data_IF_303132645996
#
_entry.id   IF_303132645996
#
_cell.length_a   1.000
_cell.length_b   1.000
_cell.length_c   1.000
_cell.angle_alpha   90.00
_cell.angle_beta   90.00
_cell.angle_gamma   90.00
#
_symmetry.space_group_name_H-M   'P 1'
#
loop_
_entity.id
_entity.type
_entity.pdbx_description
1 polymer ?
#
# COMPACT_ATOMS: atom_id res chain seq x y z
N UNK A 1 -16.37 0.35 2.19
CA UNK A 1 -14.94 1.09 3.08
C UNK A 1 -14.46 2.22 3.02
N UNK A 2 -14.14 3.04 4.00
CA UNK A 2 -13.38 4.50 4.09
C UNK A 2 -11.86 4.31 3.58
N UNK A 3 -11.34 4.26 2.89
CA UNK A 3 -9.82 4.37 2.38
C UNK A 3 -8.93 4.88 3.07
N UNK A 4 -8.08 4.58 4.05
CA UNK A 4 -7.07 5.59 4.89
C UNK A 4 -5.54 4.87 4.82
N UNK A 5 -4.65 5.98 4.71
CA UNK A 5 -3.59 5.58 4.28
C UNK A 5 -2.59 6.16 5.55
N UNK A 6 -1.29 5.63 5.76
CA UNK A 6 -0.48 6.50 6.18
C UNK A 6 1.28 6.75 5.02
N UNK A 7 1.34 7.62 4.67
CA UNK A 7 2.27 8.45 3.41
C UNK A 7 3.34 8.44 4.47
N UNK A 8 4.49 7.97 4.36
CA UNK A 8 5.74 8.04 4.89
C UNK A 8 6.83 7.85 4.05
N UNK A 9 8.12 8.16 5.11
CA UNK A 9 9.35 7.70 4.00
C UNK A 9 10.23 6.62 4.15
N UNK A 10 10.70 6.20 3.69
CA UNK A 10 11.29 4.55 3.62
C UNK A 10 12.06 4.73 4.78
N UNK A 11 12.04 3.89 5.35
CA UNK A 11 12.95 3.45 6.77
C UNK A 11 14.29 3.85 6.51
N UNK A 12 14.86 4.19 7.94
CA UNK A 12 16.47 4.77 7.83
C UNK A 12 17.06 3.47 8.61
N UNK A 13 18.48 3.61 8.69
CA UNK A 13 18.84 2.64 9.59
C UNK A 13 18.73 2.86 10.94
N UNK A 14 18.57 3.62 11.43
CA UNK A 14 18.48 3.85 12.93
C UNK A 14 16.84 3.99 13.11
N UNK A 15 15.63 3.88 12.27
CA UNK A 15 13.89 3.83 11.91
C UNK A 15 13.98 2.76 11.42
N UNK A 16 13.84 1.71 11.38
CA UNK A 16 13.84 0.57 11.23
C UNK A 16 12.71 -0.14 12.17
N UNK A 17 13.33 0.06 13.24
CA UNK A 17 12.54 -0.61 14.34
C UNK A 17 10.85 0.29 14.68
N UNK A 18 11.30 1.78 14.69
CA UNK A 18 9.87 2.82 14.80
C UNK A 18 9.01 2.64 13.72
N UNK A 19 9.52 1.85 12.56
CA UNK A 19 8.58 1.90 11.24
C UNK A 19 7.86 0.44 11.47
N UNK A 20 8.12 -0.61 12.09
CA UNK A 20 7.40 -1.96 12.55
C UNK A 20 6.67 -1.77 13.29
N UNK A 21 7.21 -0.75 14.48
CA UNK A 21 6.29 -0.26 15.44
C UNK A 21 5.23 0.09 14.94
N UNK A 22 5.08 0.99 14.16
CA UNK A 22 3.97 1.83 14.05
C UNK A 22 3.21 0.54 12.87
N UNK A 23 3.62 -0.20 11.53
CA UNK A 23 2.76 -1.01 11.28
C UNK A 23 2.34 -1.89 11.88
N UNK A 24 2.56 -2.36 13.13
CA UNK A 24 1.67 -3.35 14.45
C UNK A 24 0.86 -2.10 14.48
N UNK A 25 1.25 -1.22 15.58
CA UNK A 25 0.34 -0.50 16.04
C UNK A 25 -1.07 0.12 15.34
N UNK A 26 -0.94 0.37 14.14
CA UNK A 26 -1.66 1.12 13.52
C UNK A 26 -2.19 -0.32 12.79
N UNK A 27 -2.14 -1.58 13.12
CA UNK A 27 -2.75 -2.35 12.49
C UNK A 27 -2.49 -2.80 10.64
N UNK A 28 -1.19 -2.33 10.55
CA UNK A 28 -1.03 -1.90 9.05
C UNK A 28 -1.18 -3.70 8.38
N UNK A 29 -1.78 -4.19 7.37
CA UNK A 29 -1.72 -5.25 6.67
C UNK A 29 -0.90 -5.27 5.42
N UNK A 30 -1.19 -3.88 4.89
CA UNK A 30 -0.53 -3.61 3.39
C UNK A 30 0.04 -2.85 3.47
N UNK A 31 1.74 -2.83 3.36
CA UNK A 31 2.43 -1.94 2.64
C UNK A 31 2.76 -1.74 1.36
N UNK A 32 2.91 -0.68 0.57
CA UNK A 32 3.12 -0.50 -0.80
C UNK A 32 4.79 0.58 -0.65
N UNK A 33 5.81 -0.38 -1.26
CA UNK A 33 6.86 0.35 -1.70
C UNK A 33 7.13 0.87 -2.94
N UNK A 34 7.05 2.39 -3.35
CA UNK A 34 7.40 2.63 -4.99
C UNK A 34 8.70 3.34 -5.24
N UNK A 35 9.70 2.46 -4.40
CA UNK A 35 11.31 2.88 -4.84
C UNK A 35 12.16 1.78 -4.78
N UNK A 36 13.31 1.47 -5.27
CA UNK A 36 13.78 0.67 -5.25
C UNK A 36 14.86 0.61 -4.07
N UNK A 37 15.74 -0.26 -3.35
CA UNK A 37 16.64 0.15 -2.52
C UNK A 37 17.77 1.08 -2.71
N UNK A 38 18.55 1.25 -3.89
CA UNK A 38 19.10 1.92 -4.80
C UNK A 38 18.53 2.73 -5.98
N UNK A 39 19.03 3.32 -6.40
CA UNK A 39 18.34 4.20 -7.62
C UNK A 39 19.82 5.72 -8.31
N UNK A 40 20.36 5.40 -9.30
CA UNK A 40 21.57 5.84 -9.47
C UNK A 40 22.80 6.03 -8.46
N UNK A 41 22.81 4.80 -8.15
CA UNK A 41 24.29 4.76 -7.06
C UNK A 41 23.62 5.48 -5.71
N UNK A 42 23.09 6.12 -5.35
CA UNK A 42 22.20 6.40 -4.05
C UNK A 42 21.53 5.53 -3.43
N UNK A 43 21.36 5.32 -2.01
CA UNK A 43 20.57 4.88 -1.04
C UNK A 43 19.28 5.40 -0.82
N UNK A 44 18.03 4.87 -1.45
CA UNK A 44 16.85 5.27 -1.41
C UNK A 44 15.78 5.24 -0.21
N UNK A 45 16.09 3.91 0.08
CA UNK A 45 15.60 3.15 1.31
C UNK A 45 16.72 1.70 1.86
N UNK A 46 16.20 2.22 2.89
CA UNK A 46 17.39 0.69 3.76
C UNK A 46 16.47 -0.17 3.73
N UNK A 47 17.04 -1.60 3.73
CA UNK A 47 16.51 -2.75 3.39
C UNK A 47 15.96 -3.12 4.77
N UNK A 48 14.23 -2.87 5.21
CA UNK A 48 13.67 -3.38 6.65
C UNK A 48 13.01 -4.57 6.58
N UNK A 49 13.29 -5.70 5.71
CA UNK A 49 12.79 -6.62 5.76
C UNK A 49 14.13 -7.98 5.88
N UNK A 50 13.77 -9.29 5.82
CA UNK A 50 14.80 -10.25 5.87
C UNK A 50 14.98 -11.30 4.97
N UNK A 51 16.11 -11.86 3.87
CA UNK A 51 15.96 -12.40 3.18
C UNK A 51 14.21 -13.70 3.28
N UNK A 52 13.89 -13.80 2.05
CA UNK A 52 12.79 -15.20 1.98
C UNK A 52 13.47 -16.71 3.17
N UNK A 53 12.53 -16.96 4.03
CA UNK A 53 13.21 -18.08 4.55
C UNK A 53 13.72 -17.48 6.37
N UNK A 54 14.32 -16.45 6.45
CA UNK A 54 14.53 -15.71 7.16
C UNK A 54 13.83 -14.77 8.39
N UNK A 55 14.18 -14.84 9.27
CA UNK A 55 13.60 -13.83 10.35
C UNK A 55 14.68 -12.98 10.88
N UNK A 56 13.96 -11.63 11.41
CA UNK A 56 14.97 -10.41 11.83
C UNK A 56 14.31 -9.61 12.76
N UNK A 57 14.67 -9.05 13.85
CA UNK A 57 13.95 -8.41 15.11
C UNK A 57 14.13 -6.81 14.97
N UNK A 58 12.97 -6.09 15.10
CA UNK A 58 13.39 -4.55 14.80
C UNK A 58 12.51 -4.33 16.16
N UNK A 59 13.13 -4.27 17.18
CA UNK A 59 12.87 -3.73 18.53
C UNK A 59 11.82 -5.10 19.36
N UNK A 60 10.62 -4.53 19.32
CA UNK A 60 10.06 -5.88 19.30
C UNK A 60 9.10 -6.69 18.66
N UNK A 61 9.58 -6.31 17.74
CA UNK A 61 8.73 -7.10 16.58
C UNK A 61 9.55 -7.98 15.86
N UNK A 62 9.11 -8.94 15.37
CA UNK A 62 9.93 -10.05 14.63
C UNK A 62 9.13 -10.46 13.27
N UNK A 63 9.86 -9.74 12.33
CA UNK A 63 9.58 -10.22 10.87
C UNK A 63 10.09 -11.32 10.73
N UNK A 64 9.26 -12.22 9.82
CA UNK A 64 10.10 -13.37 8.83
C UNK A 64 9.20 -13.16 7.31
N UNK A 65 10.42 -13.27 6.60
CA UNK A 65 9.83 -13.45 5.08
C UNK A 65 9.37 -14.62 4.88
N UNK A 66 8.15 -14.85 4.75
CA UNK A 66 7.58 -16.13 4.34
C UNK A 66 7.65 -16.62 2.81
N UNK A 67 7.09 -15.89 2.41
CA UNK A 67 7.37 -16.16 0.56
C UNK A 67 7.64 -14.88 0.05
N UNK A 68 8.38 -14.45 -1.26
CA UNK A 68 8.87 -13.84 -2.14
C UNK A 68 8.24 -14.07 -3.23
N UNK A 69 7.04 -13.41 -4.17
CA UNK A 69 6.65 -13.71 -5.59
C UNK A 69 6.72 -12.52 -6.80
N UNK A 70 7.81 -12.92 -7.67
CA UNK A 70 8.19 -11.88 -8.61
C UNK A 70 7.09 -11.63 -9.55
N UNK A 71 7.18 -10.20 -10.17
CA UNK A 71 5.82 -10.10 -11.02
C UNK A 71 6.73 -9.21 -12.23
N UNK A 72 6.03 -8.67 -13.43
CA UNK A 72 6.92 -8.23 -14.29
C UNK A 72 7.42 -6.92 -13.43
N UNK A 73 6.51 -5.84 -12.98
CA UNK A 73 5.94 -4.88 -12.19
C UNK A 73 6.46 -4.51 -10.88
N UNK A 74 6.04 -5.39 -10.32
CA UNK A 74 6.46 -5.68 -8.85
C UNK A 74 6.72 -7.04 -8.14
N UNK A 75 7.79 -6.69 -6.79
CA UNK A 75 7.56 -7.87 -6.02
C UNK A 75 6.72 -7.95 -4.83
N UNK A 76 6.02 -9.16 -4.95
CA UNK A 76 5.00 -9.56 -3.54
C UNK A 76 5.38 -10.08 -2.62
N UNK A 77 6.07 -9.73 -1.37
CA UNK A 77 6.51 -10.29 -0.04
C UNK A 77 5.33 -10.71 1.04
N UNK A 78 5.23 -11.56 1.46
CA UNK A 78 4.27 -12.39 2.51
C UNK A 78 5.53 -12.33 3.59
N UNK A 79 5.10 -11.38 4.74
CA UNK A 79 5.73 -11.63 6.26
C UNK A 79 4.86 -12.03 7.21
N UNK A 80 5.37 -12.87 7.78
CA UNK A 80 4.64 -13.35 9.54
C UNK A 80 5.52 -12.14 10.15
N UNK A 81 4.65 -11.43 10.79
CA UNK A 81 5.03 -10.66 12.17
C UNK A 81 4.32 -11.03 13.31
N UNK A 82 5.33 -10.78 14.51
CA UNK A 82 5.08 -11.31 15.48
C UNK A 82 5.05 -9.87 16.51
N UNK A 83 5.06 -9.66 17.47
CA UNK A 83 4.89 -8.56 18.94
C UNK A 83 5.03 -9.49 19.83
N UNK A 84 6.24 -9.42 20.84
CA UNK A 84 6.33 -9.65 22.09
C UNK A 84 5.79 -8.55 22.90
N UNK A 85 5.33 -8.71 23.77
CA UNK A 85 4.35 -7.87 24.95
C UNK A 85 5.42 -8.06 25.89
N UNK A 86 5.82 -6.99 26.70
CA UNK A 86 6.65 -6.50 27.74
C UNK A 86 5.37 -7.85 29.07
N UNK A 87 6.40 -8.10 29.99
CA UNK A 87 5.46 -9.05 30.97
C UNK A 87 4.80 -8.14 31.70
N UNK A 88 3.60 -8.65 32.32
CA UNK A 88 2.85 -7.74 32.91
C UNK A 88 3.45 -7.21 34.29
N UNK A 89 3.60 -6.07 34.79
CA UNK A 89 4.00 -5.90 35.96
C UNK A 89 2.71 -6.19 37.01
N UNK A 90 2.56 -7.29 37.31
CA UNK A 90 1.65 -6.80 38.75
C UNK A 90 1.97 -6.41 40.00
N UNK A 91 1.76 -4.91 40.77
CA UNK A 91 1.59 -4.57 41.53
C UNK A 91 1.34 -5.18 42.51
N UNK A 92 1.54 -6.12 43.87
CA UNK A 92 1.00 -6.84 44.41
C UNK A 92 0.64 -5.77 46.25
N UNK A 93 -0.68 -6.06 46.25
CA UNK A 93 -1.14 -5.05 47.38
C UNK A 93 -0.41 -5.01 48.40
N UNK A 94 0.99 -6.02 48.82
CA UNK A 94 1.64 -5.34 49.81
C UNK A 94 2.97 -5.03 49.18
N UNK A 95 3.02 -3.77 48.46
CA UNK A 95 3.92 -3.20 48.27
C UNK A 95 5.07 -3.84 47.56
N UNK A 96 5.22 -5.26 47.40
CA UNK A 96 6.20 -6.27 47.15
C UNK A 96 5.83 -6.10 44.78
N UNK A 97 6.94 -5.88 44.04
CA UNK A 97 7.36 -6.07 43.23
C UNK A 97 7.46 -7.48 42.36
N UNK A 98 6.61 -8.42 42.88
CA UNK A 98 6.50 -9.58 42.23
C UNK A 98 6.30 -9.53 40.10
N UNK A 99 7.39 -10.49 40.03
CA UNK A 99 7.47 -10.13 38.19
C UNK A 99 7.17 -11.65 37.92
N UNK A 100 5.41 -11.55 37.95
CA UNK A 100 4.77 -12.54 37.29
C UNK A 100 5.53 -13.28 36.35
N UNK A 101 5.85 -14.24 36.11
CA UNK A 101 6.02 -14.92 34.89
C UNK A 101 5.30 -15.63 34.14
N UNK A 102 4.56 -14.30 33.30
CA UNK A 102 3.34 -14.53 32.98
C UNK A 102 3.75 -14.98 31.15
N UNK A 103 2.89 -15.79 30.50
CA UNK A 103 4.02 -16.15 29.15
C UNK A 103 3.46 -15.46 28.48
N UNK A 104 4.88 -15.23 28.11
CA UNK A 104 4.82 -13.77 27.21
C UNK A 104 3.77 -14.56 25.76
N UNK A 105 2.43 -13.36 25.45
CA UNK A 105 1.58 -13.49 24.65
C UNK A 105 2.42 -13.42 23.45
N UNK A 106 2.85 -13.73 22.23
CA UNK A 106 3.02 -13.93 21.30
C UNK A 106 2.01 -13.82 20.65
N UNK A 107 1.28 -12.41 20.07
CA UNK A 107 0.77 -12.22 18.50
C UNK A 107 1.11 -11.98 17.57
N UNK A 108 1.00 -13.11 16.26
CA UNK A 108 1.26 -13.02 15.16
C UNK A 108 -0.01 -12.94 14.18
N UNK A 109 0.98 -11.98 12.93
CA UNK A 109 0.09 -11.10 11.78
C UNK A 109 0.80 -11.07 9.88
N UNK A 110 -0.44 -11.80 9.86
CA UNK A 110 0.70 -11.47 8.42
C UNK A 110 0.46 -10.59 7.28
N UNK A 111 1.78 -9.90 6.68
CA UNK A 111 1.33 -8.74 6.22
C UNK A 111 1.82 -8.46 4.64
N UNK A 112 1.78 -7.94 3.83
CA UNK A 112 1.83 -8.17 2.44
C UNK A 112 2.25 -7.03 1.74
N UNK A 113 3.72 -6.92 1.57
CA UNK A 113 4.63 -5.86 1.02
C UNK A 113 4.46 -5.70 -0.37
N UNK A 114 3.79 -5.30 -1.14
CA UNK A 114 3.98 -4.76 -2.08
C UNK A 114 5.38 -3.48 -2.85
N UNK A 115 5.65 -4.20 -3.77
CA UNK A 115 7.11 -3.30 -3.47
C UNK A 115 7.08 -3.02 -5.49
N UNK A 116 6.80 -1.72 -5.93
CA UNK A 116 6.78 -1.76 -7.12
C UNK A 116 8.05 -1.47 -7.91
N UNK A 117 8.78 -2.30 -8.69
CA UNK A 117 9.79 -2.02 -9.05
C UNK A 117 10.07 -1.39 -10.35
N UNK A 118 8.75 -1.28 -11.11
CA UNK A 118 8.90 -0.64 -12.24
C UNK A 118 9.16 1.10 -12.28
N UNK A 119 8.76 1.48 -11.43
CA UNK A 119 8.88 3.10 -11.69
C UNK A 119 10.80 3.15 -11.85
N UNK A 120 10.81 3.77 -13.06
CA UNK A 120 11.79 4.70 -13.30
C UNK A 120 12.93 5.42 -12.69
N UNK A 121 14.09 5.37 -12.62
CA UNK A 121 14.79 6.27 -11.75
C UNK A 121 15.10 7.61 -11.85
N UNK A 122 14.39 7.64 -12.81
CA UNK A 122 13.59 9.54 -13.47
C UNK A 122 12.29 9.43 -14.15
N UNK A 123 11.53 10.57 -13.93
CA UNK A 123 10.63 11.15 -14.23
C UNK A 123 9.55 10.11 -13.88
N UNK A 124 8.75 9.24 -14.63
CA UNK A 124 7.21 8.65 -14.34
C UNK A 124 7.16 7.67 -14.98
N UNK A 125 6.54 6.27 -15.40
CA UNK A 125 6.50 5.16 -15.70
C UNK A 125 6.29 5.94 -17.07
N UNK A 126 6.44 5.55 -18.47
CA UNK A 126 6.00 5.93 -19.65
C UNK A 126 4.45 5.28 -19.58
N UNK A 127 3.89 4.24 -19.79
CA UNK A 127 2.65 3.57 -19.13
C UNK A 127 1.85 3.69 -17.62
N UNK A 128 0.83 3.96 -17.65
CA UNK A 128 0.11 4.16 -16.71
C UNK A 128 -0.78 3.05 -16.39
N UNK A 129 -0.97 1.95 -17.01
CA UNK A 129 -1.70 0.66 -17.11
C UNK A 129 -0.36 -0.17 -16.05
N UNK A 130 0.77 -0.10 -15.96
CA UNK A 130 1.48 -0.49 -15.06
C UNK A 130 0.85 -0.43 -13.61
N UNK A 131 1.09 0.99 -13.48
CA UNK A 131 0.89 1.64 -12.15
C UNK A 131 -0.83 1.39 -11.99
N UNK A 132 -1.65 1.21 -13.05
CA UNK A 132 -2.90 0.99 -12.18
C UNK A 132 -3.09 -0.19 -12.18
N UNK A 133 -2.59 -1.23 -12.86
CA UNK A 133 -2.56 -2.91 -12.26
C UNK A 133 -1.83 -3.28 -11.04
N UNK A 134 -1.14 -2.39 -10.86
CA UNK A 134 -0.45 -2.12 -9.41
C UNK A 134 -1.14 -2.00 -8.43
N UNK A 135 -1.77 -1.19 -8.42
CA UNK A 135 -2.71 0.01 -7.43
C UNK A 135 -4.37 -1.49 -7.13
N UNK A 136 -4.97 -1.89 -8.40
CA UNK A 136 -5.46 -2.88 -8.47
C UNK A 136 -5.45 -3.84 -7.46
N UNK A 137 -4.02 -4.82 -7.73
CA UNK A 137 -3.95 -5.60 -6.60
C UNK A 137 -3.47 -5.31 -5.48
N UNK A 138 -2.99 -4.30 -5.11
CA UNK A 138 -2.78 -3.71 -3.68
C UNK A 138 -4.56 -3.55 -3.40
N UNK A 139 -5.18 -2.66 -4.35
CA UNK A 139 -6.79 -2.85 -3.60
C UNK A 139 -7.36 -4.02 -3.23
N UNK A 140 -7.11 -4.72 -4.20
CA UNK A 140 -8.10 -6.11 -4.16
C UNK A 140 -7.26 -6.63 -2.94
N UNK A 141 -6.14 -6.81 -2.69
CA UNK A 141 -5.66 -7.78 -1.27
C UNK A 141 -6.18 -6.76 -0.03
N UNK A 142 -5.97 -5.61 0.10
CA UNK A 142 -6.67 -4.91 1.19
C UNK A 142 -8.28 -5.36 1.31
N UNK A 143 -8.44 -5.14 0.20
CA UNK A 143 -10.51 -5.46 0.14
C UNK A 143 -10.79 -6.79 0.70
N UNK A 144 -10.21 -8.04 0.51
CA UNK A 144 -10.50 -9.06 1.07
C UNK A 144 -9.84 -9.76 2.11
N UNK A 145 -9.48 -8.88 3.10
CA UNK A 145 -9.32 -8.87 4.69
C UNK A 145 -10.21 -8.19 5.14
N UNK A 146 -10.65 -8.54 6.68
CA UNK A 146 -11.32 -8.31 7.46
C UNK A 146 -11.74 -6.79 7.85
N UNK A 147 -12.52 -5.91 7.34
CA UNK A 147 -12.66 -4.68 7.55
C UNK A 147 -12.16 -4.32 8.98
N UNK A 148 -13.10 -5.13 10.11
CA UNK A 148 -12.82 -4.55 11.15
C UNK A 148 -11.22 -4.85 11.69
N UNK A 149 -10.49 -5.59 11.05
CA UNK A 149 -9.62 -5.95 11.66
C UNK A 149 -7.99 -5.22 10.93
N UNK A 150 -8.51 -4.58 9.57
CA UNK A 150 -7.76 -3.77 9.03
C UNK A 150 -7.45 -2.81 8.97
N UNK A 151 -6.14 -1.99 9.14
CA UNK A 151 -5.34 -0.42 9.92
C UNK A 151 -4.91 0.36 8.47
N UNK A 152 -4.58 1.27 8.03
CA UNK A 152 -4.33 1.99 7.23
C UNK A 152 -3.50 1.20 6.37
N UNK A 153 -3.39 1.18 4.80
CA UNK A 153 -1.82 0.90 3.70
C UNK A 153 -1.35 2.10 4.01
N UNK A 154 0.18 1.22 4.75
CA UNK A 154 1.00 2.19 4.59
C UNK A 154 1.67 2.43 3.32
N UNK A 155 2.08 3.57 2.43
CA UNK A 155 2.85 3.97 1.19
C UNK A 155 3.96 4.64 1.42
N UNK A 156 5.06 4.43 0.95
CA UNK A 156 6.08 4.92 0.94
C UNK A 156 6.89 4.68 -0.42
N UNK A 157 7.94 5.97 -0.38
CA UNK A 157 8.81 5.65 -1.17
C UNK A 157 10.88 6.10 -0.67
N UNK A 158 11.24 7.09 -1.34
CA UNK A 158 12.32 7.23 -0.55
C UNK A 158 11.80 8.54 0.54
N UNK A 159 11.81 9.64 -0.15
CA UNK A 159 11.00 11.10 0.81
C UNK A 159 9.79 10.85 1.26
N UNK A 160 9.11 9.73 0.86
CA UNK A 160 7.18 9.65 1.41
C UNK A 160 6.49 11.15 0.81
N UNK A 161 6.95 11.65 -0.08
CA UNK A 161 6.23 12.50 -0.69
C UNK A 161 5.66 12.44 -2.23
N UNK A 162 6.73 12.41 -3.52
CA UNK A 162 6.72 12.59 -4.39
C UNK A 162 5.51 11.16 -5.63
N UNK A 163 6.41 10.32 -5.30
CA UNK A 163 5.38 8.90 -5.89
C UNK A 163 4.98 8.24 -5.10
N UNK A 164 4.68 8.72 -3.75
CA UNK A 164 3.68 8.66 -2.64
C UNK A 164 2.64 9.02 -2.83
N UNK A 165 2.61 10.52 -2.89
CA UNK A 165 1.76 11.09 -3.16
C UNK A 165 1.03 10.69 -4.53
N UNK A 166 1.62 10.60 -5.33
CA UNK A 166 1.12 10.16 -7.00
C UNK A 166 0.01 9.25 -6.77
N UNK A 167 0.90 8.03 -6.39
CA UNK A 167 0.15 6.74 -5.59
C UNK A 167 -1.42 6.97 -4.93
N UNK A 168 -1.38 7.55 -3.75
CA UNK A 168 -2.32 7.75 -3.19
C UNK A 168 -3.26 8.58 -3.96
N UNK A 169 -2.68 9.64 -4.52
CA UNK A 169 -3.91 10.46 -5.05
C UNK A 169 -4.50 9.77 -6.36
N UNK A 170 -3.77 8.93 -6.75
CA UNK A 170 -4.52 8.00 -8.03
C UNK A 170 -5.38 7.42 -7.79
N UNK A 171 -5.36 6.69 -6.83
CA UNK A 171 -6.21 5.79 -5.92
C UNK A 171 -7.28 6.47 -5.18
N UNK A 172 -7.22 7.11 -4.57
CA UNK A 172 -8.06 8.38 -4.37
C UNK A 172 -9.42 8.35 -5.48
N UNK A 173 -8.75 9.14 -6.60
CA UNK A 173 -9.59 8.92 -7.51
C UNK A 173 -9.81 8.20 -8.53
N UNK A 174 -9.30 6.99 -8.61
CA UNK A 174 -10.00 5.78 -8.99
C UNK A 174 -10.91 5.44 -8.18
N UNK A 175 -10.89 5.23 -7.07
CA UNK A 175 -12.05 5.00 -5.73
C UNK A 175 -13.27 5.75 -5.94
N UNK A 176 -13.06 7.12 -6.01
CA UNK A 176 -14.13 8.07 -6.52
C UNK A 176 -15.08 7.68 -7.28
N UNK A 177 -14.44 7.04 -8.30
CA UNK A 177 -14.94 6.98 -10.19
C UNK A 177 -15.95 5.72 -9.95
N UNK A 178 -14.69 4.19 -9.11
CA UNK A 178 -15.58 2.97 -8.77
C UNK A 178 -16.80 3.38 -8.08
N UNK A 179 -17.11 4.09 -7.09
CA UNK A 179 -17.82 4.42 -6.27
C UNK A 179 -19.10 5.28 -6.49
N UNK A 180 -18.93 6.14 -7.38
CA UNK A 180 -19.97 7.34 -7.90
C UNK A 180 -20.28 6.67 -9.51
N UNK A 181 -19.44 6.26 -10.39
CA UNK A 181 -19.68 6.08 -11.57
C UNK A 181 -19.08 7.14 -12.52
N UNK A 182 -19.08 6.98 -13.78
CA UNK A 182 -18.30 7.81 -14.59
C UNK A 182 -18.93 9.26 -15.25
N UNK A 183 -19.97 9.23 -14.21
CA UNK A 183 -20.68 10.90 -14.17
C UNK A 183 -20.14 11.56 -12.97
N UNK A 184 -19.46 10.94 -12.20
CA UNK A 184 -18.73 11.62 -10.99
C UNK A 184 -17.91 13.11 -11.53
N UNK A 185 -17.92 14.16 -10.89
CA UNK A 185 -16.46 15.29 -11.02
C UNK A 185 -15.65 14.87 -10.29
N UNK A 186 -14.53 15.21 -11.13
CA UNK A 186 -13.24 14.78 -10.94
C UNK A 186 -12.32 16.11 -10.85
N UNK A 187 -11.92 16.41 -9.49
CA UNK A 187 -11.06 17.68 -9.11
C UNK A 187 -9.85 16.83 -8.71
N UNK A 188 -9.05 16.74 -9.80
CA UNK A 188 -7.23 16.32 -9.39
C UNK A 188 -6.50 17.63 -8.65
N UNK A 189 -6.81 18.37 -8.87
CA UNK A 189 -6.32 19.72 -8.47
C UNK A 189 -6.52 19.88 -6.78
N UNK A 190 -7.52 19.83 -6.46
CA UNK A 190 -8.30 19.78 -4.81
C UNK A 190 -8.03 18.55 -4.43
N UNK A 191 -7.96 17.61 -4.97
CA UNK A 191 -7.54 16.02 -4.39
C UNK A 191 -6.01 16.49 -3.88
N UNK A 192 -5.39 16.89 -5.11
CA UNK A 192 -3.77 16.97 -4.72
C UNK A 192 -3.80 17.74 -3.56
N UNK A 193 -4.48 19.04 -3.42
CA UNK A 193 -4.47 20.04 -2.17
C UNK A 193 -5.11 19.50 -0.76
N UNK A 194 -6.03 18.40 -0.97
CA UNK A 194 -6.54 17.85 0.27
C UNK A 194 -5.36 16.82 0.75
N UNK A 195 -4.35 16.64 -0.28
CA UNK A 195 -3.66 15.31 0.57
C UNK A 195 -2.00 16.30 0.87
N UNK A 196 -1.83 17.23 0.67
CA UNK A 196 -0.76 18.11 0.66
C UNK A 196 -1.28 19.02 2.25
N UNK A 197 -2.69 18.72 2.27
CA UNK A 197 -2.92 19.49 3.68
C UNK A 197 -2.58 18.39 4.77
N UNK A 198 -2.42 16.99 4.26
CA UNK A 198 -2.05 15.89 5.61
C UNK A 198 -0.47 16.02 5.58
N UNK A 199 0.39 15.48 4.85
CA UNK A 199 1.37 15.81 4.10
C UNK A 199 2.01 16.54 3.59
N UNK A 200 2.66 17.75 3.40
CA UNK A 200 3.30 18.41 3.20
C UNK A 200 4.72 18.01 1.69
N UNK A 201 4.46 18.74 0.81
CA UNK A 201 5.00 18.06 -1.10
C UNK A 201 4.36 16.96 -1.51
N UNK A 202 3.49 16.15 -1.12
CA UNK A 202 2.76 15.41 -1.74
C UNK A 202 2.52 15.76 -3.56
N UNK A 203 2.66 14.71 -4.23
CA UNK A 203 3.20 15.09 -5.53
C UNK A 203 3.73 15.89 -6.09
N UNK A 204 5.67 15.91 -6.04
CA UNK A 204 6.92 16.66 -5.95
C UNK A 204 7.05 17.55 -7.35
N UNK A 205 6.65 16.74 -8.32
CA UNK A 205 6.92 17.38 -9.63
C UNK A 205 5.75 17.60 -10.90
N UNK A 206 6.39 18.06 -11.46
CA UNK A 206 5.44 18.57 -12.81
C UNK A 206 4.75 17.25 -13.12
N UNK A 207 6.17 16.29 -14.00
CA UNK A 207 5.88 15.18 -14.35
C UNK A 207 4.96 14.04 -13.55
N UNK A 208 5.05 14.38 -11.99
CA UNK A 208 4.20 13.40 -11.08
C UNK A 208 2.60 14.09 -11.50
N UNK A 209 2.77 15.25 -11.23
CA UNK A 209 1.36 16.00 -11.48
C UNK A 209 0.55 15.60 -12.68
N UNK A 210 1.35 15.47 -14.41
CA UNK A 210 0.89 15.69 -15.65
C UNK A 210 0.83 14.12 -15.34
N UNK A 211 1.49 13.19 -15.06
CA UNK A 211 0.86 11.98 -14.33
C UNK A 211 -0.31 11.24 -14.01
N UNK A 212 -0.46 12.23 -12.55
CA UNK A 212 -2.33 11.59 -12.64
C UNK A 212 -3.20 11.84 -12.96
N UNK A 213 -3.17 13.28 -13.89
CA UNK A 213 -3.43 12.99 -15.17
C UNK A 213 -3.93 11.81 -16.09
N UNK A 214 -2.98 11.24 -16.53
CA UNK A 214 -2.83 10.60 -17.37
C UNK A 214 -3.38 9.34 -16.85
N UNK A 215 -3.23 8.96 -15.67
CA UNK A 215 -3.17 7.55 -15.14
C UNK A 215 -4.78 7.73 -14.96
N UNK A 216 -5.40 8.93 -14.08
CA UNK A 216 -7.15 8.65 -13.96
C UNK A 216 -7.49 8.89 -15.44
N UNK A 217 -7.04 9.24 -16.46
CA UNK A 217 -7.62 9.55 -18.18
C UNK A 217 -7.58 7.91 -18.77
N UNK A 218 -6.55 7.32 -18.53
CA UNK A 218 -6.34 5.85 -18.51
C UNK A 218 -7.54 4.94 -18.43
N UNK A 219 -7.48 4.85 -16.72
CA UNK A 219 -8.45 4.00 -16.44
C UNK A 219 -10.07 4.46 -16.66
N UNK A 220 -10.35 5.79 -17.11
CA UNK A 220 -11.64 5.98 -17.17
C UNK A 220 -11.95 5.32 -18.86
N UNK A 221 -10.88 5.22 -19.72
CA UNK A 221 -10.94 5.33 -20.99
C UNK A 221 -10.76 3.55 -20.85
N UNK A 222 -10.39 3.28 -20.50
CA UNK A 222 -10.42 1.31 -20.35
C UNK A 222 -12.12 0.73 -19.62
N UNK A 223 -12.29 1.56 -18.94
CA UNK A 223 -13.59 1.25 -18.28
C UNK A 223 -14.29 1.49 -19.12
N UNK A 224 -14.70 2.56 -19.94
CA UNK A 224 -15.40 3.19 -20.89
C UNK A 224 -15.72 1.83 -21.89
N UNK A 225 -14.40 1.25 -22.32
CA UNK A 225 -14.43 0.26 -23.35
C UNK A 225 -14.86 -1.18 -22.98
N UNK A 226 -14.55 -1.01 -22.02
CA UNK A 226 -15.09 -2.37 -20.88
C UNK A 226 -16.76 -2.28 -21.05
N UNK A 227 -17.52 -1.37 -20.79
CA UNK A 227 -18.75 -1.34 -20.25
C UNK A 227 -19.18 -1.35 -21.85
N UNK A 228 -19.02 -0.66 -22.83
CA UNK A 228 -19.10 -0.90 -24.50
C UNK A 228 -18.68 -2.48 -24.60
N UNK A 229 -18.08 -3.29 -24.32
CA UNK A 229 -17.99 -4.72 -24.55
C UNK A 229 -18.96 -5.19 -24.06
N UNK A 230 -19.33 -5.32 -22.87
CA UNK A 230 -20.13 -6.01 -22.12
C UNK A 230 -21.92 -5.77 -22.81
N UNK A 231 -21.59 -4.32 -23.00
CA UNK A 231 -23.41 -4.07 -23.82
C UNK A 231 -23.30 -5.13 -24.91
N UNK A 232 -22.56 -4.82 -26.25
CA UNK A 232 -22.15 -5.55 -27.23
C UNK A 232 -22.45 -7.35 -27.30
N UNK A 233 -21.76 -8.02 -25.80
CA UNK A 233 -21.72 -9.29 -25.10
C UNK A 233 -23.25 -9.79 -25.02
N UNK A 234 -23.74 -8.89 -24.30
CA UNK A 234 -25.27 -8.92 -24.05
C UNK A 234 -26.27 -9.12 -24.81
N UNK A 235 -26.17 -8.18 -25.60
CA UNK A 235 -26.80 -7.96 -27.05
C UNK A 235 -26.79 -9.11 -28.16
N UNK A 236 -25.56 -9.29 -28.14
CA UNK A 236 -25.51 -11.34 -28.80
C UNK A 236 -26.21 -12.13 -28.29
N UNK A 237 -26.10 -12.45 -26.75
CA UNK A 237 -26.53 -13.29 -26.27
C UNK A 237 -27.96 -13.70 -26.18
N UNK A 238 -28.82 -12.30 -26.00
CA UNK A 238 -30.05 -11.76 -25.94
C UNK A 238 -31.00 -12.10 -26.77
N UNK A 239 -29.87 -12.10 -28.15
CA UNK A 239 -30.37 -12.23 -29.61
C UNK A 239 -30.22 -13.63 -30.28
N UNK A 240 -29.42 -14.45 -29.79
CA UNK A 240 -29.68 -15.98 -30.24
C UNK A 240 -30.67 -16.67 -29.24
N UNK A 241 -30.86 -16.21 -28.01
CA UNK A 241 -31.73 -16.66 -27.20
C UNK A 241 -33.16 -16.72 -27.82
N UNK A 242 -33.22 -15.70 -28.61
CA UNK A 242 -34.72 -15.05 -29.52
C UNK A 242 -34.73 -15.91 -30.79
N UNK A 243 -33.92 -16.40 -31.41
CA UNK A 243 -33.80 -17.15 -32.14
C UNK A 243 -33.81 -18.61 -32.59
N UNK A 244 -33.61 -19.28 -31.19
CA UNK A 244 -33.91 -20.75 -30.98
C UNK A 244 -34.60 -20.48 -30.17
#
# INVERSE_FOLDING_TARGET
MKKTYIATQGPLANTKNDFWAMVWQEGTVVIVMTTKEFERGKNKCVRYWPNAGQAAEYGRVTVRTVNEKPTVDYMLREFEVSYSSPPAVLAAEDGSTTVSKTMETTETRTIYHYHFTAWPDHGVPADPGCVLNFLHEVNRKQGSLDEARVGPIVVHCSAGIGRTGTFIVIDLLIDTIKRIGLDCEIDIQRTIQAVRMKRSGMVQTEAQYKFVYLAVQHFIETLQQRIVAEHVSTSWKNRFEKEF
#
